data_IF_014989836467
#
_entry.id   IF_014989836467
#
_cell.length_a   1.000
_cell.length_b   1.000
_cell.length_c   1.000
_cell.angle_alpha   90.00
_cell.angle_beta   90.00
_cell.angle_gamma   90.00
#
_symmetry.space_group_name_H-M   'P 1'
#
loop_
_entity.id
_entity.type
_entity.pdbx_description
1 polymer ?
#
# COMPACT_ATOMS: atom_id res chain seq x y z
N UNK A 1 -1.54 -2.48 3.37
CA UNK A 1 -2.53 -2.96 2.64
C UNK A 1 -3.64 -3.42 3.44
N UNK A 2 -4.92 -3.60 3.48
CA UNK A 2 -5.61 -5.05 4.02
C UNK A 2 -5.52 -6.12 3.40
N UNK A 3 -6.15 -7.44 3.75
CA UNK A 3 -5.33 -8.60 3.06
C UNK A 3 -5.88 -9.02 1.98
N UNK A 4 -7.85 -8.60 1.92
CA UNK A 4 -8.81 -8.66 0.92
C UNK A 4 -8.17 -7.49 -0.04
N UNK A 5 -7.87 -6.77 0.07
CA UNK A 5 -7.68 -5.75 -1.05
C UNK A 5 -6.15 -6.52 -1.53
N UNK A 6 -5.28 -6.63 -1.11
CA UNK A 6 -4.15 -7.43 -1.45
C UNK A 6 -4.27 -8.92 -2.32
N UNK A 7 -4.67 -10.13 -2.08
CA UNK A 7 -5.48 -10.64 -2.56
C UNK A 7 -6.09 -10.53 -4.10
N UNK A 8 -7.35 -9.40 -3.65
CA UNK A 8 -8.55 -8.91 -4.61
C UNK A 8 -7.66 -8.00 -6.17
N UNK A 9 -6.46 -7.58 -5.73
CA UNK A 9 -5.17 -7.07 -7.10
C UNK A 9 -4.67 -7.80 -7.38
N UNK A 10 -3.80 -9.02 -6.55
CA UNK A 10 -3.36 -10.37 -7.13
C UNK A 10 -4.16 -10.59 -8.19
N UNK A 11 -5.37 -11.08 -7.78
CA UNK A 11 -6.13 -12.23 -8.71
C UNK A 11 -6.42 -11.18 -9.81
N UNK A 12 -6.63 -10.14 -9.85
CA UNK A 12 -6.75 -8.86 -10.77
C UNK A 12 -5.60 -8.74 -11.73
N UNK A 13 -4.51 -8.40 -11.40
CA UNK A 13 -3.46 -8.82 -11.93
C UNK A 13 -3.40 -9.97 -12.39
N UNK A 14 -3.42 -11.20 -12.43
CA UNK A 14 -3.04 -12.26 -12.51
C UNK A 14 -3.82 -12.92 -13.78
N UNK A 15 -5.27 -12.08 -13.56
CA UNK A 15 -6.56 -12.21 -14.33
C UNK A 15 -6.05 -11.29 -15.89
N UNK A 16 -5.57 -10.17 -15.44
CA UNK A 16 -5.46 -9.26 -16.69
C UNK A 16 -3.88 -9.87 -17.09
N UNK A 17 -2.92 -10.59 -16.87
CA UNK A 17 -2.10 -11.12 -17.80
C UNK A 17 -2.64 -12.53 -18.22
N UNK A 18 -3.14 -13.32 -17.67
CA UNK A 18 -3.65 -14.34 -18.60
C UNK A 18 -4.55 -14.36 -19.43
N UNK A 19 -5.24 -12.64 -19.93
CA UNK A 19 -6.31 -12.50 -20.75
C UNK A 19 -7.07 -13.57 -20.99
N UNK A 20 -7.43 -14.03 -22.19
CA UNK A 20 -8.40 -14.86 -22.69
C UNK A 20 -8.12 -16.53 -21.96
N UNK A 21 -7.34 -16.47 -21.36
CA UNK A 21 -6.70 -17.64 -20.26
C UNK A 21 -7.06 -17.50 -19.22
N UNK A 22 -7.66 -15.94 -18.61
CA UNK A 22 -8.40 -15.81 -17.38
C UNK A 22 -9.52 -16.71 -17.08
N UNK A 23 -9.26 -17.48 -15.71
CA UNK A 23 -9.98 -18.72 -15.08
C UNK A 23 -9.70 -18.86 -13.69
N UNK A 24 -10.78 -19.55 -13.14
CA UNK A 24 -10.87 -19.78 -11.60
C UNK A 24 -9.38 -19.57 -11.10
N UNK A 25 -8.40 -20.83 -11.76
CA UNK A 25 -7.26 -21.33 -10.83
C UNK A 25 -6.21 -20.19 -11.43
N UNK A 26 -6.33 -19.40 -12.09
CA UNK A 26 -5.33 -17.80 -12.69
C UNK A 26 -5.74 -17.08 -11.36
N UNK A 27 -7.19 -17.07 -10.98
CA UNK A 27 -7.46 -16.14 -9.76
C UNK A 27 -7.30 -16.45 -8.86
N UNK A 28 -7.00 -17.27 -8.34
CA UNK A 28 -6.93 -18.04 -7.05
C UNK A 28 -5.99 -18.26 -6.99
N UNK A 29 -4.65 -18.78 -7.86
CA UNK A 29 -2.96 -18.56 -7.68
C UNK A 29 -2.37 -17.07 -7.58
N UNK A 30 -3.67 -15.88 -8.29
CA UNK A 30 -3.20 -14.71 -8.02
C UNK A 30 -3.32 -14.43 -6.62
N UNK A 31 -4.37 -14.54 -6.10
CA UNK A 31 -5.19 -13.92 -4.73
C UNK A 31 -3.96 -14.90 -4.09
N UNK A 32 -3.42 -15.86 -4.10
CA UNK A 32 -2.38 -16.31 -2.90
C UNK A 32 -1.37 -15.85 -3.79
N UNK A 33 -0.80 -15.27 -4.41
CA UNK A 33 0.17 -14.68 -4.48
C UNK A 33 0.58 -13.67 -3.90
N UNK A 34 -0.83 -13.14 -3.85
CA UNK A 34 -0.95 -11.58 -3.62
C UNK A 34 -0.80 -11.58 -2.35
N UNK A 35 -1.19 -12.49 -1.64
CA UNK A 35 -0.93 -12.62 -0.17
C UNK A 35 0.01 -13.07 0.18
N UNK A 36 1.42 -13.22 -0.21
CA UNK A 36 2.56 -13.99 -0.34
C UNK A 36 3.48 -13.28 -0.01
N UNK A 37 3.68 -11.81 0.20
CA UNK A 37 4.59 -11.11 0.78
C UNK A 37 4.33 -10.75 2.48
N UNK A 38 2.62 -10.53 2.70
CA UNK A 38 2.76 -10.40 4.21
C UNK A 38 2.35 -11.96 4.95
N UNK A 39 3.10 -13.00 4.38
CA UNK A 39 2.75 -14.28 5.42
C UNK A 39 4.11 -14.47 6.27
N UNK A 40 5.30 -13.53 5.94
CA UNK A 40 5.90 -13.00 7.41
C UNK A 40 5.75 -12.97 8.32
N UNK A 41 4.85 -12.60 8.51
CA UNK A 41 3.56 -12.34 10.06
C UNK A 41 4.05 -13.47 10.58
N UNK A 42 4.04 -14.70 9.98
CA UNK A 42 3.99 -15.87 10.92
C UNK A 42 5.51 -15.64 11.85
N UNK A 43 6.67 -14.77 10.94
CA UNK A 43 7.61 -15.16 11.83
C UNK A 43 7.64 -13.94 12.77
N UNK A 44 7.84 -14.59 14.20
CA UNK A 44 8.36 -13.76 15.45
C UNK A 44 9.68 -12.98 15.77
N UNK A 45 10.07 -11.81 15.43
CA UNK A 45 11.17 -11.18 15.65
C UNK A 45 11.42 -10.63 17.38
N UNK A 46 10.47 -11.53 18.38
CA UNK A 46 10.53 -11.30 19.33
C UNK A 46 9.81 -10.14 20.27
N UNK A 47 9.66 -9.10 19.84
CA UNK A 47 8.54 -8.53 20.04
C UNK A 47 7.55 -7.50 19.06
N UNK A 48 6.32 -7.49 19.76
CA UNK A 48 5.30 -7.13 19.00
C UNK A 48 5.81 -5.46 18.20
N UNK A 49 6.74 -4.35 18.96
CA UNK A 49 7.20 -3.56 17.80
C UNK A 49 7.79 -4.13 16.59
N UNK A 50 8.80 -4.76 16.92
CA UNK A 50 9.85 -5.41 15.77
C UNK A 50 9.32 -6.18 14.94
N UNK A 51 7.75 -7.07 15.41
CA UNK A 51 6.93 -7.46 14.59
C UNK A 51 6.47 -6.74 13.67
N UNK A 52 5.87 -5.72 14.51
CA UNK A 52 5.49 -4.18 13.27
C UNK A 52 6.50 -4.18 12.40
N UNK A 53 7.40 -3.29 12.67
CA UNK A 53 8.18 -2.96 11.59
C UNK A 53 8.94 -3.89 10.82
N UNK A 54 9.05 -4.98 11.03
CA UNK A 54 9.81 -5.98 10.03
C UNK A 54 9.01 -6.86 9.27
N UNK A 55 8.03 -6.94 9.95
CA UNK A 55 6.79 -7.31 8.76
C UNK A 55 6.54 -6.67 7.41
N UNK A 56 7.02 -5.64 6.91
CA UNK A 56 7.57 -5.12 5.71
C UNK A 56 8.94 -4.94 5.13
N UNK A 57 10.03 -5.69 5.42
CA UNK A 57 11.36 -5.64 5.13
C UNK A 57 11.85 -6.73 4.13
N UNK A 58 12.29 -7.39 4.47
CA UNK A 58 13.00 -8.29 3.13
C UNK A 58 11.74 -9.26 2.36
N UNK A 59 10.82 -9.23 3.02
CA UNK A 59 9.12 -9.93 1.85
C UNK A 59 8.90 -8.94 0.94
N UNK A 60 9.39 -7.64 1.38
CA UNK A 60 8.63 -6.47 0.62
C UNK A 60 9.92 -6.00 -0.53
N UNK A 61 10.79 -6.52 -1.05
CA UNK A 61 11.99 -5.69 -1.33
C UNK A 61 12.09 -6.16 -2.47
N UNK A 62 12.08 -5.18 -3.88
CA UNK A 62 11.77 -5.04 -4.61
C UNK A 62 13.43 -5.49 -5.52
N UNK A 63 14.26 -6.07 -4.70
CA UNK A 63 15.25 -7.14 -5.00
C UNK A 63 15.41 -8.04 -4.49
N UNK A 64 14.76 -8.42 -3.87
CA UNK A 64 14.43 -10.18 -3.45
C UNK A 64 13.27 -10.98 -4.27
N UNK A 65 12.31 -9.80 -4.59
CA UNK A 65 11.28 -10.31 -5.16
C UNK A 65 11.67 -11.19 -6.26
N UNK A 66 11.91 -10.50 -7.15
CA UNK A 66 12.03 -10.97 -9.14
C UNK A 66 13.40 -12.29 -8.79
N UNK A 67 14.36 -12.61 -8.01
CA UNK A 67 14.65 -13.65 -7.80
C UNK A 67 13.79 -14.65 -7.30
N UNK A 68 13.01 -14.50 -6.15
CA UNK A 68 12.43 -15.45 -5.70
C UNK A 68 10.85 -15.68 -7.09
N UNK A 69 10.78 -14.49 -7.48
CA UNK A 69 9.48 -14.93 -8.95
C UNK A 69 9.74 -15.46 -9.51
N UNK A 70 11.42 -15.74 -9.97
CA UNK A 70 11.99 -16.88 -11.13
C UNK A 70 11.75 -18.24 -10.38
N UNK A 71 12.29 -18.19 -8.70
CA UNK A 71 12.33 -19.74 -8.50
C UNK A 71 11.13 -20.17 -8.48
N UNK A 72 9.72 -19.88 -8.01
CA UNK A 72 8.55 -20.00 -8.25
C UNK A 72 8.35 -20.49 -9.78
N UNK A 73 8.76 -19.55 -10.26
CA UNK A 73 8.54 -19.77 -11.32
C UNK A 73 8.79 -20.87 -12.42
N UNK A 74 9.90 -21.05 -12.58
CA UNK A 74 10.76 -22.29 -12.49
C UNK A 74 10.75 -23.39 -12.01
N UNK A 75 10.20 -23.73 -10.60
CA UNK A 75 9.46 -24.52 -9.76
C UNK A 75 8.32 -24.91 -10.75
N UNK A 76 7.34 -24.39 -10.74
CA UNK A 76 6.18 -24.43 -11.64
C UNK A 76 6.61 -25.01 -13.35
N UNK A 77 7.13 -24.41 -13.56
CA UNK A 77 7.48 -24.74 -15.08
C UNK A 77 7.93 -26.31 -14.97
N UNK A 78 8.90 -26.49 -13.97
CA UNK A 78 9.19 -27.79 -13.87
C UNK A 78 8.32 -29.06 -13.73
N UNK A 79 7.64 -28.89 -12.99
CA UNK A 79 6.81 -29.79 -12.35
C UNK A 79 5.34 -29.77 -13.46
N UNK A 80 4.43 -29.01 -14.24
CA UNK A 80 3.67 -28.63 -15.30
C UNK A 80 4.09 -28.22 -16.70
N UNK A 81 5.04 -28.60 -17.65
CA UNK A 81 5.27 -28.03 -18.28
C UNK A 81 4.19 -27.93 -19.11
N UNK A 82 3.80 -26.36 -19.68
CA UNK A 82 2.82 -26.77 -20.99
C UNK A 82 3.15 -25.23 -21.74
N UNK A 83 2.55 -25.11 -22.68
CA UNK A 83 2.57 -24.44 -23.91
C UNK A 83 2.59 -22.58 -23.71
N UNK A 84 1.18 -22.46 -23.25
CA UNK A 84 1.15 -21.06 -23.30
C UNK A 84 1.45 -20.28 -21.67
N UNK A 85 1.52 -21.63 -20.86
CA UNK A 85 2.21 -21.26 -19.66
C UNK A 85 3.53 -21.25 -19.80
N UNK A 86 4.75 -20.89 -20.27
CA UNK A 86 5.85 -20.40 -20.50
C UNK A 86 6.58 -20.11 -19.32
N UNK A 87 7.86 -20.37 -19.05
CA UNK A 87 8.67 -19.58 -17.79
C UNK A 87 8.79 -18.01 -17.58
N UNK A 88 8.60 -17.59 -19.09
CA UNK A 88 8.64 -15.93 -19.31
C UNK A 88 7.23 -16.08 -18.96
N UNK A 89 6.28 -16.12 -19.49
CA UNK A 89 4.68 -15.83 -18.31
C UNK A 89 4.12 -15.60 -17.12
N UNK A 90 4.86 -17.46 -16.81
CA UNK A 90 4.46 -17.24 -15.78
C UNK A 90 5.70 -16.44 -14.17
N UNK A 91 6.91 -15.90 -14.60
CA UNK A 91 7.91 -15.36 -14.51
C UNK A 91 6.91 -13.75 -14.54
N UNK A 92 6.72 -13.79 -15.31
CA UNK A 92 6.03 -12.25 -15.55
C UNK A 92 4.69 -11.92 -14.80
N UNK A 93 4.00 -12.96 -14.81
CA UNK A 93 2.66 -12.92 -13.71
C UNK A 93 3.12 -13.05 -12.46
N UNK A 94 3.82 -13.64 -12.00
CA UNK A 94 4.25 -13.70 -10.50
C UNK A 94 4.89 -12.67 -10.21
N UNK A 95 5.78 -12.13 -10.88
CA UNK A 95 6.68 -10.92 -10.67
C UNK A 95 5.55 -9.51 -10.58
N UNK A 96 4.76 -9.87 -11.24
CA UNK A 96 4.06 -8.46 -11.55
C UNK A 96 2.59 -8.53 -10.10
N UNK A 97 2.32 -9.78 -10.07
CA UNK A 97 1.69 -9.75 -8.69
C UNK A 97 2.64 -9.51 -7.39
N UNK A 98 3.77 -9.77 -7.11
CA UNK A 98 4.48 -9.40 -6.06
C UNK A 98 4.77 -8.22 -5.91
N UNK A 99 5.21 -7.57 -6.85
CA UNK A 99 6.07 -5.89 -7.07
C UNK A 99 4.29 -5.50 -7.05
N UNK A 100 3.22 -5.37 -7.49
CA UNK A 100 1.99 -4.57 -7.35
C UNK A 100 1.75 -4.67 -5.72
N UNK A 101 1.23 -5.83 -5.43
CA UNK A 101 1.76 -5.85 -3.96
C UNK A 101 2.37 -4.68 -2.70
N UNK A 102 3.43 -4.79 -3.36
CA UNK A 102 4.98 -4.06 -2.16
C UNK A 102 4.71 -2.59 -2.18
N UNK A 103 4.08 -2.25 -3.80
CA UNK A 103 3.89 -0.37 -4.39
C UNK A 103 2.92 -0.19 -3.41
N UNK A 104 1.94 -1.20 -3.76
CA UNK A 104 0.72 -0.54 -2.84
C UNK A 104 0.72 -0.60 -1.48
N UNK A 105 1.38 -1.09 -0.68
CA UNK A 105 1.82 -0.85 0.47
C UNK A 105 2.50 0.19 0.62
N UNK A 106 3.61 0.68 -0.06
CA UNK A 106 4.21 1.91 0.01
C UNK A 106 3.32 2.83 -0.17
N UNK A 107 2.25 2.88 -0.87
CA UNK A 107 1.47 3.96 -0.92
C UNK A 107 0.77 4.14 0.28
N UNK A 108 0.41 3.30 0.98
CA UNK A 108 -0.07 3.51 2.75
C UNK A 108 0.87 4.80 3.56
N UNK A 109 0.12 4.81 4.29
CA UNK A 109 0.83 5.98 5.97
C UNK A 109 2.43 4.65 6.42
N UNK A 110 2.35 3.54 6.04
CA UNK A 110 3.18 2.75 6.77
C UNK A 110 4.48 2.53 6.16
N UNK A 111 5.21 2.72 6.70
CA UNK A 111 6.68 2.86 6.12
C UNK A 111 7.01 1.06 5.48
N UNK A 112 7.78 1.18 4.19
CA UNK A 112 8.11 -0.55 3.72
C UNK A 112 9.33 -0.26 3.22
N UNK A 113 9.86 -1.40 3.60
CA UNK A 113 11.55 -1.45 2.91
C UNK A 113 11.81 -1.93 1.73
N UNK A 114 11.35 -0.87 0.41
CA UNK A 114 11.34 -1.95 -0.75
C UNK A 114 12.81 -1.95 -1.35
N UNK A 115 14.17 -1.23 -0.79
CA UNK A 115 15.17 -1.94 -1.00
C UNK A 115 16.09 -2.36 -0.27
N UNK A 116 15.30 -3.54 1.08
CA UNK A 116 15.92 -4.24 1.95
C UNK A 116 17.15 -4.92 1.17
N UNK A 117 18.43 -5.19 1.37
CA UNK A 117 18.97 -5.06 2.94
C UNK A 117 19.19 -3.65 3.34
N UNK A 118 19.24 -2.45 2.49
CA UNK A 118 19.76 -0.86 2.42
C UNK A 118 18.46 -0.53 3.56
N UNK A 119 19.44 0.41 4.43
CA UNK A 119 18.36 1.10 5.00
C UNK A 119 17.13 1.93 4.43
N UNK A 120 16.23 2.34 5.02
CA UNK A 120 15.11 3.28 4.19
C UNK A 120 13.93 2.34 4.51
N UNK A 121 12.72 3.71 4.82
CA UNK A 121 11.13 2.94 4.95
C UNK A 121 10.75 4.12 3.11
N UNK A 122 9.84 3.38 2.94
CA UNK A 122 9.15 4.32 1.80
C UNK A 122 7.54 4.22 1.84
N UNK A 123 6.96 5.42 2.37
CA UNK A 123 5.51 5.59 2.32
C UNK A 123 5.32 6.92 1.75
N UNK A 124 4.39 7.20 0.84
CA UNK A 124 3.40 7.78 -0.11
C UNK A 124 2.36 8.76 0.64
N UNK A 125 1.56 8.07 1.83
CA UNK A 125 0.74 7.93 2.70
C UNK A 125 -0.87 8.77 1.91
N UNK A 126 -1.11 7.77 0.61
CA UNK A 126 -1.88 8.65 -0.43
C UNK A 126 -3.03 7.91 -0.58
N UNK A 127 -3.40 6.65 0.43
CA UNK A 127 -4.31 6.26 0.35
C UNK A 127 -4.37 5.46 1.66
N UNK A 128 -5.86 4.85 2.35
CA UNK A 128 -6.08 4.36 3.28
C UNK A 128 -6.38 2.88 3.31
N UNK A 129 -5.63 2.52 4.39
CA UNK A 129 -5.06 0.46 4.21
C UNK A 129 -6.66 -0.04 3.81
N UNK A 130 -7.73 0.50 3.89
CA UNK A 130 -8.90 0.08 3.85
C UNK A 130 -9.88 0.97 2.75
N UNK A 131 -9.44 0.61 1.75
CA UNK A 131 -10.08 1.42 0.84
C UNK A 131 -11.17 0.59 -0.43
N UNK A 132 -12.79 1.15 0.30
CA UNK A 132 -13.63 -0.12 -0.61
C UNK A 132 -13.84 0.96 -1.89
N UNK A 133 -13.45 2.00 -2.09
CA UNK A 133 -13.38 2.35 -3.78
C UNK A 133 -12.45 2.15 -4.48
N UNK A 134 -11.19 1.14 -4.05
CA UNK A 134 -10.14 0.91 -4.79
C UNK A 134 -10.56 -0.87 -4.61
N UNK A 135 -11.02 -1.20 -3.22
CA UNK A 135 -11.30 -2.89 -3.78
C UNK A 135 -12.44 -3.45 -4.19
N UNK A 136 -13.74 -2.44 -4.59
CA UNK A 136 -14.83 -2.99 -4.88
C UNK A 136 -14.43 -3.21 -6.06
N UNK A 137 -13.93 -2.07 -7.08
CA UNK A 137 -14.00 -2.96 -8.36
C UNK A 137 -13.12 -4.08 -8.70
N UNK A 138 -11.95 -3.72 -8.15
CA UNK A 138 -11.41 -5.51 -8.18
C UNK A 138 -12.22 -6.50 -7.81
N UNK A 139 -12.94 -6.91 -7.11
CA UNK A 139 -14.12 -7.65 -6.60
C UNK A 139 -14.89 -7.54 -8.01
N UNK A 140 -15.51 -7.23 -8.17
CA UNK A 140 -16.06 -7.18 -9.28
C UNK A 140 -15.29 -7.55 -10.86
N UNK A 141 -14.60 -6.94 -10.90
CA UNK A 141 -13.31 -7.72 -12.00
C UNK A 141 -13.62 -9.41 -11.91
N UNK A 142 -12.98 -9.84 -10.51
CA UNK A 142 -13.27 -11.13 -10.16
C UNK A 142 -14.16 -11.68 -10.24
N UNK A 143 -15.45 -11.00 -10.10
CA UNK A 143 -16.58 -11.94 -9.96
C UNK A 143 -17.22 -11.86 -11.60
N UNK A 144 -16.85 -10.80 -12.35
CA UNK A 144 -17.20 -11.18 -13.70
C UNK A 144 -16.19 -12.08 -14.66
N UNK A 145 -15.03 -12.13 -14.06
CA UNK A 145 -14.22 -13.17 -14.63
C UNK A 145 -14.56 -14.58 -14.22
N UNK A 146 -15.13 -14.57 -12.97
CA UNK A 146 -15.26 -16.18 -12.85
C UNK A 146 -16.72 -16.80 -13.75
N UNK A 147 -17.52 -15.48 -14.01
CA UNK A 147 -18.88 -15.78 -14.99
C UNK A 147 -18.65 -16.01 -15.85
N UNK A 148 -17.87 -14.98 -16.59
CA UNK A 148 -17.52 -15.11 -18.27
C UNK A 148 -15.99 -15.02 -18.66
N UNK A 149 -16.28 -16.17 -19.58
CA UNK A 149 -14.66 -16.80 -19.89
C UNK A 149 -14.34 -16.21 -20.93
N UNK A 150 -14.71 -15.44 -21.47
CA UNK A 150 -14.43 -14.63 -23.13
C UNK A 150 -14.26 -12.97 -22.78
N UNK A 151 -14.78 -12.61 -21.22
CA UNK A 151 -14.52 -11.13 -21.15
C UNK A 151 -13.54 -11.04 -20.21
N UNK A 152 -13.59 -11.61 -18.90
CA UNK A 152 -12.82 -12.11 -17.81
C UNK A 152 -12.00 -11.65 -17.83
N UNK A 153 -10.37 -11.70 -18.69
CA UNK A 153 -9.31 -10.94 -18.68
C UNK A 153 -9.44 -9.75 -18.47
N UNK A 154 -10.28 -8.93 -19.72
CA UNK A 154 -10.48 -7.79 -20.32
C UNK A 154 -11.05 -7.34 -19.01
N UNK A 155 -12.32 -7.57 -18.30
CA UNK A 155 -12.68 -6.64 -17.15
C UNK A 155 -11.42 -6.22 -16.50
N UNK A 156 -10.70 -7.58 -15.86
CA UNK A 156 -9.23 -7.56 -15.08
C UNK A 156 -8.26 -6.45 -15.46
N UNK A 157 -7.80 -6.29 -17.01
CA UNK A 157 -7.51 -5.00 -17.50
C UNK A 157 -7.92 -4.12 -17.30
N UNK A 158 -8.98 -3.88 -17.69
CA UNK A 158 -9.63 -2.08 -17.28
C UNK A 158 -9.75 -1.93 -16.17
N UNK A 159 -9.93 -2.81 -15.22
CA UNK A 159 -9.79 -2.25 -13.67
C UNK A 159 -8.91 -2.36 -12.92
N UNK A 160 -7.42 -2.92 -13.30
CA UNK A 160 -6.14 -2.41 -13.75
C UNK A 160 -5.72 -1.45 -13.64
N UNK A 161 -6.13 -0.70 -15.00
CA UNK A 161 -5.89 0.66 -15.25
C UNK A 161 -6.70 1.63 -14.40
N UNK A 162 -8.21 1.26 -14.23
CA UNK A 162 -8.54 2.04 -13.57
C UNK A 162 -8.43 2.08 -11.25
N UNK A 163 -7.46 1.14 -11.07
CA UNK A 163 -6.87 0.73 -9.91
C UNK A 163 -5.73 2.12 -9.89
N UNK A 164 -4.77 1.74 -11.40
CA UNK A 164 -3.97 2.60 -11.12
C UNK A 164 -3.81 4.29 -11.48
N UNK A 165 -5.22 4.27 -12.22
CA UNK A 165 -5.30 5.89 -12.12
C UNK A 165 -5.92 6.36 -10.50
N UNK A 166 -6.71 5.31 -10.27
CA UNK A 166 -7.28 6.09 -8.85
C UNK A 166 -5.86 6.24 -7.99
N UNK A 167 -4.75 5.34 -8.18
CA UNK A 167 -3.70 5.57 -7.64
C UNK A 167 -3.31 6.85 -7.24
N UNK A 168 -2.93 7.27 -8.73
CA UNK A 168 -2.18 8.66 -8.97
C UNK A 168 -3.35 9.78 -9.13
N UNK A 169 -4.46 9.23 -8.84
CA UNK A 169 -5.57 10.44 -8.40
C UNK A 169 -5.39 10.59 -6.87
N UNK A 170 -5.40 9.69 -5.66
CA UNK A 170 -4.92 9.41 -4.66
C UNK A 170 -3.69 10.69 -4.27
N UNK A 171 -2.30 10.54 -5.01
CA UNK A 171 -1.62 11.12 -4.97
C UNK A 171 -1.41 12.36 -5.48
N UNK A 172 -2.05 12.96 -6.44
CA UNK A 172 -2.58 14.39 -7.51
C UNK A 172 -3.34 15.03 -6.22
N UNK A 173 -4.13 14.21 -5.34
CA UNK A 173 -5.34 14.88 -4.62
C UNK A 173 -4.18 15.35 -3.42
N UNK A 174 -3.40 14.27 -2.58
CA UNK A 174 -2.56 14.70 -1.64
C UNK A 174 -1.38 15.99 -2.10
N UNK A 175 -1.10 16.33 -3.46
CA UNK A 175 -0.58 17.69 -3.54
C UNK A 175 -1.19 18.50 -3.65
N UNK A 176 -2.77 18.80 -3.75
CA UNK A 176 -2.96 19.67 -3.81
C UNK A 176 -3.83 20.22 -2.03
N UNK A 177 -3.71 19.12 -1.27
CA UNK A 177 -3.48 19.16 -0.29
C UNK A 177 -2.64 19.94 0.87
N UNK A 178 -1.29 18.96 0.20
CA UNK A 178 0.01 19.44 0.64
C UNK A 178 -0.06 20.94 0.80
N UNK A 179 0.09 21.45 -0.77
CA UNK A 179 0.23 22.82 -0.87
C UNK A 179 -0.77 23.82 0.55
N UNK A 180 -2.12 23.45 0.27
CA UNK A 180 -2.88 24.10 0.97
C UNK A 180 -2.45 23.96 2.65
N UNK A 181 -2.36 23.31 2.65
CA UNK A 181 -1.48 22.86 4.39
C UNK A 181 -0.53 24.27 4.46
N UNK A 182 0.51 23.66 3.81
CA UNK A 182 2.11 24.84 3.57
C UNK A 182 1.43 26.16 3.71
N UNK A 183 0.38 26.72 2.73
CA UNK A 183 -0.25 27.89 3.03
C UNK A 183 -0.95 28.65 4.52
N UNK A 184 -1.51 27.03 4.70
CA UNK A 184 -2.24 27.63 6.02
C UNK A 184 -1.24 27.76 7.40
N UNK A 185 -0.17 26.74 7.47
CA UNK A 185 1.00 26.57 8.27
C UNK A 185 1.58 28.22 8.11
N UNK A 186 1.81 28.87 6.85
CA UNK A 186 2.79 30.18 7.54
C UNK A 186 1.40 31.16 7.78
N UNK A 187 0.36 31.23 7.09
CA UNK A 187 -1.10 32.54 7.25
C UNK A 187 -1.19 32.39 8.89
N UNK A 188 -1.33 31.12 9.41
CA UNK A 188 -1.82 30.97 10.80
C UNK A 188 -0.69 31.34 11.98
N UNK A 189 0.70 30.89 11.35
CA UNK A 189 1.79 30.99 12.12
C UNK A 189 2.23 29.97 12.83
N UNK A 190 1.82 28.60 12.54
CA UNK A 190 1.62 27.61 12.97
C UNK A 190 3.24 26.65 12.51
N UNK A 191 3.56 25.53 13.28
CA UNK A 191 4.78 25.06 13.10
C UNK A 191 5.13 24.31 11.68
N UNK A 192 6.02 24.03 11.04
CA UNK A 192 5.87 23.70 9.19
C UNK A 192 7.34 22.28 9.91
N UNK A 193 7.75 21.67 10.85
CA UNK A 193 8.79 20.87 10.88
C UNK A 193 8.08 19.83 10.75
N UNK A 194 7.09 18.94 11.07
CA UNK A 194 7.06 17.49 11.34
C UNK A 194 5.02 18.07 11.18
N UNK A 195 5.10 17.77 9.54
CA UNK A 195 3.57 17.79 9.48
C UNK A 195 3.40 16.47 8.71
N UNK A 196 1.73 15.82 9.57
CA UNK A 196 1.67 14.27 9.11
C UNK A 196 0.00 14.71 7.79
N UNK A 197 0.42 14.59 6.87
CA UNK A 197 -0.74 14.28 5.82
C UNK A 197 -1.07 13.39 5.46
N UNK A 198 -2.55 12.91 5.97
CA UNK A 198 -3.14 10.46 5.53
C UNK A 198 -4.53 11.34 4.65
N UNK A 199 -4.90 10.35 4.01
CA UNK A 199 -6.50 10.21 4.13
C UNK A 199 -6.84 9.84 5.21
N UNK A 200 -8.29 9.98 5.20
CA UNK A 200 -9.64 9.96 6.24
C UNK A 200 -9.67 8.51 5.68
N UNK A 201 -10.52 7.37 6.78
CA UNK A 201 -11.28 5.91 6.44
C UNK A 201 -11.67 6.32 5.18
N UNK A 202 -11.86 5.12 4.12
CA UNK A 202 -12.79 4.60 3.16
C UNK A 202 -12.71 5.83 1.96
N UNK A 203 -11.54 6.84 1.88
CA UNK A 203 -11.66 7.75 0.60
C UNK A 203 -10.30 8.26 0.91
N UNK A 204 -10.07 9.46 -0.20
CA UNK A 204 -9.21 10.16 -0.95
C UNK A 204 -9.83 11.21 -1.22
N UNK A 205 -10.29 11.99 -0.47
CA UNK A 205 -11.29 13.20 -0.43
C UNK A 205 -10.86 14.11 0.32
N UNK A 206 -11.15 13.64 1.21
CA UNK A 206 -11.10 14.20 2.70
C UNK A 206 -9.87 13.58 3.50
N UNK A 207 -8.95 14.77 4.08
CA UNK A 207 -7.52 14.40 4.53
C UNK A 207 -7.37 15.10 6.07
N UNK A 208 -6.94 14.18 6.89
CA UNK A 208 -6.37 14.45 8.08
C UNK A 208 -4.89 15.47 7.87
N UNK A 209 -4.92 15.98 8.73
CA UNK A 209 -3.49 17.38 9.38
C UNK A 209 -3.17 17.13 10.53
N UNK A 210 -2.11 16.81 10.95
CA UNK A 210 -1.55 16.47 11.91
C UNK A 210 -0.33 17.38 12.09
N UNK A 211 -0.18 18.39 12.73
CA UNK A 211 0.83 19.39 12.60
C UNK A 211 1.93 18.91 14.50
N UNK A 212 2.91 18.39 14.09
CA UNK A 212 3.26 18.42 16.22
C UNK A 212 4.35 19.92 16.11
N UNK A 213 3.81 20.16 17.71
CA UNK A 213 4.42 21.34 18.34
C UNK A 213 5.49 20.95 19.80
N UNK A 214 6.06 21.96 19.83
CA UNK A 214 6.59 21.59 21.30
C UNK A 214 5.42 20.88 22.75
N UNK A 215 5.28 19.66 23.17
CA UNK A 215 4.34 19.13 23.65
C UNK A 215 2.68 19.84 23.38
N UNK A 216 2.61 19.86 22.15
CA UNK A 216 1.16 19.76 21.74
C UNK A 216 1.06 19.33 20.36
N UNK A 217 0.20 18.99 19.84
CA UNK A 217 0.14 18.97 18.28
C UNK A 217 -1.68 19.76 17.51
N UNK A 218 -1.05 19.95 16.70
CA UNK A 218 -2.85 20.80 16.24
C UNK A 218 -3.61 19.52 15.23
N UNK A 219 -4.54 19.12 15.40
CA UNK A 219 -5.43 18.49 14.56
C UNK A 219 -6.27 19.42 13.14
N UNK A 220 -6.03 19.52 11.88
CA UNK A 220 -7.20 19.61 11.01
C UNK A 220 -7.69 18.54 9.96
N UNK A 221 -8.74 19.02 9.52
CA UNK A 221 -9.41 18.31 8.11
C UNK A 221 -9.72 19.14 6.77
N UNK A 222 -8.94 18.58 6.09
CA UNK A 222 -9.00 19.64 4.54
C UNK A 222 -9.32 18.48 3.59
N UNK A 223 -10.78 19.00 2.15
CA UNK A 223 -11.04 18.16 1.95
C UNK A 223 -10.66 19.02 0.37
N UNK A 224 -10.45 17.92 -0.84
CA UNK A 224 -10.44 18.71 -1.78
C UNK A 224 -11.42 19.56 -2.62
N UNK A 225 -12.32 19.53 -2.20
CA UNK A 225 -13.97 20.37 -2.62
C UNK A 225 -14.22 21.27 -1.17
N UNK A 226 -13.53 21.79 -0.42
CA UNK A 226 -13.49 22.63 0.41
C UNK A 226 -13.56 24.08 -0.49
N UNK A 227 -15.11 25.08 -0.15
CA UNK A 227 -14.63 25.96 -0.69
C UNK A 227 -14.25 27.13 0.52
N UNK A 228 -13.40 26.94 1.18
CA UNK A 228 -12.96 27.77 1.74
C UNK A 228 -11.33 27.29 2.12
N UNK A 229 -10.16 28.34 1.68
CA UNK A 229 -8.83 27.62 1.30
C UNK A 229 -8.09 27.28 2.71
N UNK A 230 -9.05 28.36 4.16
CA UNK A 230 -8.61 28.14 5.36
C UNK A 230 -9.12 26.75 6.04
N UNK A 231 -8.14 25.91 6.47
CA UNK A 231 -8.08 25.10 7.63
C UNK A 231 -8.29 24.98 8.96
N UNK A 232 -9.47 24.78 9.62
CA UNK A 232 -9.34 25.19 11.16
C UNK A 232 -8.91 23.76 11.71
N UNK A 233 -7.89 24.17 12.86
CA UNK A 233 -6.90 23.29 13.55
C UNK A 233 -7.08 23.45 14.97
N UNK A 234 -7.44 22.42 15.59
CA UNK A 234 -7.95 22.25 17.16
C UNK A 234 -6.92 21.78 17.84
N UNK A 235 -6.59 22.40 19.02
CA UNK A 235 -5.11 21.62 19.32
C UNK A 235 -4.97 20.97 20.77
N UNK A 236 -4.49 19.93 20.68
CA UNK A 236 -4.61 18.35 21.92
C UNK A 236 -3.25 18.40 22.22
N UNK A 237 -2.98 18.25 23.71
CA UNK A 237 -1.31 18.06 24.23
C UNK A 237 -1.21 16.90 23.77
N UNK A 238 0.38 16.55 23.81
CA UNK A 238 1.36 15.47 23.42
C UNK A 238 0.99 14.08 24.30
N UNK A 239 0.86 15.06 25.76
CA UNK A 239 1.28 14.08 26.42
C UNK A 239 2.71 14.23 27.19
N UNK A 240 3.15 13.19 27.57
CA UNK A 240 4.37 13.05 28.62
C UNK A 240 4.63 11.28 28.27
N UNK A 241 6.01 11.26 27.62
CA UNK A 241 6.80 9.54 27.93
C UNK A 241 6.41 9.33 29.58
N UNK A 242 5.72 8.10 30.00
CA UNK A 242 5.65 7.61 31.29
C UNK A 242 6.81 7.22 31.95
N UNK A 243 7.65 6.73 31.57
CA UNK A 243 9.20 5.56 31.65
C UNK A 243 10.30 6.56 32.40
N UNK A 244 10.92 6.39 33.13
CA UNK A 244 12.66 6.88 32.99
C UNK A 244 12.90 6.47 32.02
N UNK A 245 13.42 5.41 31.41
CA UNK A 245 13.49 4.61 30.45
C UNK A 245 12.82 5.09 28.71
N UNK A 246 13.96 4.73 27.83
CA UNK A 246 13.82 5.58 25.98
C UNK A 246 14.13 3.65 26.02
N UNK A 247 13.32 2.41 25.54
CA UNK A 247 13.74 1.25 24.84
C UNK A 247 14.33 1.33 23.87
N UNK A 248 15.50 0.43 23.50
CA UNK A 248 15.38 0.28 22.07
C UNK A 248 15.00 -0.04 21.04
N UNK A 249 13.47 -0.39 21.23
CA UNK A 249 12.40 -0.11 20.59
C UNK A 249 11.50 0.86 19.36
N UNK A 250 12.00 1.92 20.68
CA UNK A 250 11.60 3.61 20.76
C UNK A 250 12.66 4.00 18.87
N UNK A 251 14.16 3.74 19.43
CA UNK A 251 14.42 3.99 17.95
C UNK A 251 14.25 3.12 17.08
N UNK A 252 14.03 2.34 17.15
CA UNK A 252 12.95 1.77 15.56
C UNK A 252 11.39 1.90 15.04
N UNK A 253 10.76 2.20 16.06
CA UNK A 253 9.52 3.24 15.80
C UNK A 253 9.57 4.71 15.40
N UNK A 254 10.57 5.61 15.81
CA UNK A 254 11.15 6.48 15.34
C UNK A 254 11.42 6.22 14.27
N UNK A 255 12.13 5.61 13.51
CA UNK A 255 12.95 5.23 12.03
C UNK A 255 11.53 4.84 11.33
N UNK A 256 10.73 4.15 11.77
CA UNK A 256 9.48 3.60 11.20
C UNK A 256 8.74 4.65 10.86
N UNK A 257 8.35 5.86 12.00
CA UNK A 257 7.78 6.69 11.70
C UNK A 257 8.01 8.23 10.73
N UNK A 258 9.39 7.99 10.68
CA UNK A 258 10.21 9.42 9.88
C UNK A 258 10.04 10.68 10.82
N UNK A 259 10.67 10.00 12.45
CA UNK A 259 10.60 11.05 13.83
C UNK A 259 12.02 11.07 14.25
#
# INVERSE_FOLDING_TARGET
MDSITQAALGATVAGAIAGKRCNAKVLLTGAALGTLPDLDVILDYGDAVQNTIKHRGFSHSLLVLPPFALLISWLYCRWKPDTFWTLSRVFFLTVSVLVTHTLLDAMTTYGTQLIWPFEGYFELRNVFIIDPLYTLPLLVAIGVALFSKSRGGQWCQAVVLISTLYLGWGYASQQIITSRVEQNLMTQSLPNQQVLITPTPFNTLLWRVVVMDDGKYWEGLASVFDNSERIDFVSHPLGSWPLEDKPDTLKGLQAFSHN
#
